data_IF_155139899510
#
_entry.id   IF_155139899510
#
_cell.length_a   1.000
_cell.length_b   1.000
_cell.length_c   1.000
_cell.angle_alpha   90.00
_cell.angle_beta   90.00
_cell.angle_gamma   90.00
#
_symmetry.space_group_name_H-M   'P 1'
#
loop_
_entity.id
_entity.type
_entity.pdbx_description
1 polymer ?
#
# COMPACT_ATOMS: atom_id res chain seq x y z
N UNK A 1 62.61 27.78 43.42
CA UNK A 1 61.68 27.17 42.86
C UNK A 1 60.61 27.90 42.75
N UNK A 2 60.34 27.65 41.32
CA UNK A 2 59.41 27.96 40.44
C UNK A 2 58.18 26.95 40.02
N UNK A 3 56.55 27.71 40.44
CA UNK A 3 55.66 26.71 40.63
C UNK A 3 55.28 25.75 38.94
N UNK A 4 54.57 24.54 38.77
CA UNK A 4 54.29 23.58 37.54
C UNK A 4 53.14 24.41 37.67
N UNK A 5 52.63 25.25 36.28
CA UNK A 5 51.19 25.57 36.14
C UNK A 5 50.75 23.79 35.22
N UNK A 6 50.08 23.63 36.31
CA UNK A 6 48.55 22.57 35.74
C UNK A 6 47.82 22.51 34.16
N UNK A 7 47.61 21.76 33.50
CA UNK A 7 46.70 22.63 32.42
C UNK A 7 45.34 22.08 32.64
N UNK A 8 44.25 22.69 32.89
CA UNK A 8 42.80 22.38 33.45
C UNK A 8 42.69 21.75 32.44
N UNK A 9 42.00 20.70 32.46
CA UNK A 9 41.01 19.84 31.54
C UNK A 9 40.19 20.30 31.00
N UNK A 10 39.25 20.63 29.96
CA UNK A 10 38.33 21.16 28.99
C UNK A 10 37.04 20.37 29.32
N UNK A 11 36.94 19.45 29.87
CA UNK A 11 35.78 18.40 30.20
C UNK A 11 35.31 19.06 31.44
N UNK A 12 36.00 19.71 32.03
CA UNK A 12 34.99 20.48 33.38
C UNK A 12 34.31 21.87 33.47
N UNK A 13 33.66 22.34 32.01
CA UNK A 13 33.33 23.57 31.78
C UNK A 13 31.68 23.10 31.32
N UNK A 14 30.66 23.94 31.55
CA UNK A 14 29.61 23.78 31.15
C UNK A 14 29.20 23.60 29.59
N UNK A 15 28.07 22.80 29.29
CA UNK A 15 28.13 22.79 27.94
C UNK A 15 27.97 23.95 27.12
N UNK A 16 26.98 25.05 27.62
CA UNK A 16 26.82 26.20 26.91
C UNK A 16 28.21 26.99 26.23
N UNK A 17 29.37 27.05 27.05
CA UNK A 17 30.33 27.52 26.92
C UNK A 17 31.28 27.25 26.25
N UNK A 18 31.11 25.91 25.70
CA UNK A 18 32.51 24.94 24.85
C UNK A 18 32.37 25.66 23.40
N UNK A 19 31.43 26.03 22.67
CA UNK A 19 31.51 26.42 21.09
C UNK A 19 32.53 27.51 20.91
N UNK A 20 32.58 28.36 22.14
CA UNK A 20 33.29 29.88 22.12
C UNK A 20 34.66 29.73 21.87
N UNK A 21 34.79 28.17 22.29
CA UNK A 21 36.49 28.21 22.80
C UNK A 21 36.73 27.15 21.61
N UNK A 22 36.08 26.25 21.30
CA UNK A 22 36.69 25.86 20.17
C UNK A 22 36.32 26.20 18.86
N UNK A 23 36.27 27.79 18.80
CA UNK A 23 36.81 28.96 17.73
C UNK A 23 37.50 28.20 16.89
N UNK A 24 38.51 27.56 15.75
CA UNK A 24 38.89 27.80 14.96
C UNK A 24 39.28 28.45 14.36
N UNK A 25 40.49 29.56 14.32
CA UNK A 25 40.75 30.57 13.96
C UNK A 25 41.04 30.44 12.61
N UNK A 26 40.65 30.69 11.96
CA UNK A 26 40.62 30.63 10.71
C UNK A 26 41.65 31.50 10.40
N UNK A 27 43.24 30.78 10.15
CA UNK A 27 44.21 32.12 9.69
C UNK A 27 44.41 32.41 8.00
N UNK A 28 43.68 33.24 7.55
CA UNK A 28 43.81 33.71 6.34
C UNK A 28 45.01 34.24 6.13
N UNK A 29 46.08 34.15 5.70
CA UNK A 29 47.69 34.18 5.20
C UNK A 29 47.43 35.10 4.33
N UNK A 30 46.85 36.61 4.41
CA UNK A 30 47.31 37.75 3.40
C UNK A 30 48.72 37.86 3.66
N UNK A 31 49.36 37.21 2.71
CA UNK A 31 50.80 36.87 2.58
C UNK A 31 51.17 38.64 1.85
N UNK A 32 51.48 39.73 2.15
CA UNK A 32 52.45 40.69 1.44
C UNK A 32 53.54 40.93 1.10
N UNK A 33 54.14 40.32 -0.02
CA UNK A 33 55.37 40.71 -0.46
C UNK A 33 56.60 40.28 0.57
N UNK A 34 57.36 38.97 0.24
CA UNK A 34 58.25 38.78 0.44
C UNK A 34 58.97 37.66 -0.67
N UNK A 35 59.94 38.32 -1.21
CA UNK A 35 60.80 37.15 -2.52
C UNK A 35 61.47 36.71 -1.76
N UNK A 36 60.66 35.12 -1.56
CA UNK A 36 61.91 34.33 -1.22
C UNK A 36 61.29 32.99 -1.87
N UNK A 37 61.68 32.04 -3.42
CA UNK A 37 61.23 31.04 -4.26
C UNK A 37 60.03 30.11 -2.81
N UNK A 38 59.21 30.25 -3.28
CA UNK A 38 58.28 30.00 -2.09
C UNK A 38 57.73 28.62 -2.74
N UNK A 39 58.14 27.34 -2.14
CA UNK A 39 57.49 25.80 -2.68
C UNK A 39 55.77 26.61 -1.77
N UNK A 40 54.91 26.10 -2.53
CA UNK A 40 53.45 26.58 -2.23
C UNK A 40 53.54 24.78 -2.10
N UNK A 41 52.47 24.69 -0.83
CA UNK A 41 52.49 23.74 -0.14
C UNK A 41 51.64 22.92 -0.95
N UNK A 42 52.53 21.82 -1.25
CA UNK A 42 51.53 21.02 -1.97
C UNK A 42 50.54 20.67 -1.90
N UNK A 43 49.18 20.62 -2.86
CA UNK A 43 48.33 20.32 -2.48
C UNK A 43 47.94 18.88 -1.92
N UNK A 44 47.40 18.59 -1.05
CA UNK A 44 47.05 16.89 -0.70
C UNK A 44 46.09 16.64 -2.04
N UNK A 45 46.18 15.66 -3.05
CA UNK A 45 45.30 14.91 -3.80
C UNK A 45 44.18 14.28 -3.26
N UNK A 46 42.91 14.62 -4.06
CA UNK A 46 42.00 14.17 -3.80
C UNK A 46 41.74 12.80 -3.58
N UNK A 47 41.17 12.33 -2.75
CA UNK A 47 41.03 10.81 -3.21
C UNK A 47 39.53 10.36 -2.47
N UNK A 48 39.04 9.30 -2.97
CA UNK A 48 37.73 8.44 -2.42
C UNK A 48 36.90 8.57 -0.94
N UNK A 49 38.27 8.86 -0.23
CA UNK A 49 38.10 8.82 1.10
C UNK A 49 38.22 9.92 1.96
N UNK A 50 38.80 10.76 1.55
CA UNK A 50 39.26 12.19 1.97
C UNK A 50 38.83 13.67 1.00
N UNK A 51 37.81 13.65 0.78
CA UNK A 51 37.48 14.50 -0.37
C UNK A 51 36.08 15.65 0.39
N UNK A 52 36.68 16.40 1.06
CA UNK A 52 35.85 17.35 2.06
C UNK A 52 34.66 18.65 1.59
N UNK A 53 34.60 18.44 0.05
CA UNK A 53 33.93 19.37 -0.59
C UNK A 53 34.87 20.90 -0.99
N UNK A 54 35.72 21.24 -0.21
CA UNK A 54 36.28 22.38 -0.04
C UNK A 54 37.12 23.18 -1.15
N UNK A 55 37.49 22.52 -2.36
CA UNK A 55 37.74 22.42 -3.70
C UNK A 55 37.03 22.92 -4.93
N UNK A 56 36.86 23.60 -5.70
CA UNK A 56 36.58 24.07 -6.86
C UNK A 56 36.45 23.26 -8.03
N UNK A 57 35.38 22.63 -8.41
CA UNK A 57 35.64 21.64 -9.53
C UNK A 57 36.97 21.61 -10.78
N UNK A 58 36.61 22.78 -10.86
CA UNK A 58 37.78 23.24 -12.23
C UNK A 58 39.43 23.26 -11.74
N UNK A 59 39.47 22.94 -10.40
CA UNK A 59 41.00 23.19 -9.56
C UNK A 59 41.32 21.53 -9.68
N UNK A 60 40.35 20.65 -9.88
CA UNK A 60 40.71 19.17 -9.62
C UNK A 60 40.94 18.52 -10.85
N UNK A 61 42.16 17.80 -11.11
CA UNK A 61 42.96 16.93 -11.87
C UNK A 61 41.95 15.75 -12.25
N UNK A 62 41.94 15.39 -13.72
CA UNK A 62 41.22 14.24 -13.84
C UNK A 62 40.70 13.24 -13.31
N UNK A 63 42.16 12.63 -12.70
CA UNK A 63 41.67 11.26 -11.15
C UNK A 63 41.19 11.74 -9.95
N UNK A 64 41.12 13.44 -9.69
CA UNK A 64 40.90 13.60 -8.49
C UNK A 64 38.71 13.93 -8.97
N UNK A 65 38.22 14.04 -10.07
CA UNK A 65 37.34 14.21 -10.62
C UNK A 65 36.67 12.84 -10.63
N UNK A 66 36.82 11.98 -10.92
CA UNK A 66 36.59 10.17 -11.04
C UNK A 66 36.57 10.15 -9.40
N UNK A 67 37.37 10.25 -8.44
CA UNK A 67 37.41 9.80 -7.01
C UNK A 67 36.11 10.76 -6.40
N UNK A 68 35.76 11.95 -6.36
CA UNK A 68 34.46 12.75 -6.30
C UNK A 68 33.04 12.14 -6.94
N UNK A 69 33.30 11.72 -7.89
CA UNK A 69 32.32 11.28 -8.75
C UNK A 69 31.81 9.70 -8.15
N UNK A 70 32.91 8.79 -8.01
CA UNK A 70 32.94 7.75 -7.58
C UNK A 70 31.97 7.97 -6.27
N UNK A 71 32.52 8.50 -5.45
CA UNK A 71 31.79 8.37 -3.89
C UNK A 71 30.15 8.84 -3.90
N UNK A 72 30.03 10.13 -4.88
CA UNK A 72 29.00 10.17 -5.19
C UNK A 72 27.99 9.21 -5.96
N UNK A 73 28.31 8.67 -6.94
CA UNK A 73 27.78 7.59 -7.29
C UNK A 73 27.30 6.17 -6.40
N UNK A 74 28.21 5.58 -5.34
CA UNK A 74 28.45 4.91 -4.65
C UNK A 74 26.98 4.98 -3.71
N UNK A 75 26.93 6.21 -2.60
CA UNK A 75 25.90 6.78 -2.28
C UNK A 75 24.57 6.76 -2.48
N UNK A 76 24.87 7.24 -4.07
CA UNK A 76 23.37 7.35 -4.59
C UNK A 76 23.08 5.79 -5.25
N UNK A 77 23.89 5.12 -5.57
CA UNK A 77 23.91 3.45 -6.13
C UNK A 77 22.95 2.78 -5.19
N UNK A 78 24.03 3.03 -3.60
CA UNK A 78 23.26 2.10 -2.70
C UNK A 78 22.01 2.34 -2.24
N UNK A 79 21.27 3.66 -2.46
CA UNK A 79 20.00 4.42 -2.22
C UNK A 79 19.09 3.40 -3.26
N UNK A 80 19.72 3.68 -4.92
CA UNK A 80 18.62 3.15 -5.58
C UNK A 80 18.33 1.72 -5.37
N UNK A 81 19.75 0.89 -5.15
CA UNK A 81 19.38 -0.63 -5.25
C UNK A 81 18.65 -0.62 -4.04
N UNK A 82 18.19 -0.38 -2.71
CA UNK A 82 17.77 -0.19 -1.20
C UNK A 82 16.14 0.10 -1.74
N UNK A 83 15.80 1.10 -2.78
CA UNK A 83 15.08 1.52 -3.07
C UNK A 83 14.01 0.39 -4.30
N UNK A 84 14.86 -0.24 -5.18
CA UNK A 84 14.85 -1.01 -5.62
C UNK A 84 13.95 -2.47 -5.26
N UNK A 85 14.58 -2.72 -4.40
CA UNK A 85 14.69 -3.58 -3.75
C UNK A 85 13.15 -4.08 -2.92
N UNK A 86 13.05 -2.50 -2.07
CA UNK A 86 11.85 -2.43 -0.59
C UNK A 86 10.78 -1.99 -1.92
N UNK A 87 10.76 -1.62 -3.00
CA UNK A 87 9.30 -1.50 -4.34
C UNK A 87 8.90 -2.47 -4.35
N UNK A 88 9.82 -3.81 -4.59
CA UNK A 88 10.06 -5.07 -5.62
C UNK A 88 8.94 -5.90 -4.11
N UNK A 89 9.32 -5.36 -3.17
CA UNK A 89 8.46 -6.03 -1.96
C UNK A 89 7.16 -6.03 -1.83
N UNK A 90 7.44 -4.14 -1.50
CA UNK A 90 5.79 -4.04 -1.86
C UNK A 90 5.61 -4.06 -2.94
N UNK A 91 5.68 -4.36 -4.03
CA UNK A 91 4.82 -4.48 -5.13
C UNK A 91 4.29 -5.75 -5.02
N UNK A 92 4.72 -7.09 -4.60
CA UNK A 92 4.39 -8.31 -4.29
C UNK A 92 3.39 -8.62 -3.02
N UNK A 93 3.50 -7.59 -2.53
CA UNK A 93 2.60 -7.99 -1.06
C UNK A 93 1.21 -6.72 -1.54
N UNK A 94 1.66 -5.68 -2.73
CA UNK A 94 0.36 -4.97 -3.19
C UNK A 94 -0.50 -5.79 -3.89
N UNK A 95 0.00 -6.70 -4.76
CA UNK A 95 -0.34 -7.68 -5.50
C UNK A 95 -1.05 -9.13 -4.98
N UNK A 96 -0.43 -9.67 -4.29
CA UNK A 96 -1.22 -10.75 -3.19
C UNK A 96 -2.27 -10.36 -2.34
N UNK A 97 -2.50 -9.34 -1.64
CA UNK A 97 -2.57 -8.87 -0.66
C UNK A 97 -4.05 -7.85 -0.61
N UNK A 98 -3.43 -6.62 -0.76
CA UNK A 98 -4.28 -5.61 -1.36
C UNK A 98 -5.18 -5.49 -2.93
N UNK A 99 -4.51 -5.75 -3.67
CA UNK A 99 -5.11 -5.98 -5.08
C UNK A 99 -6.61 -6.14 -5.26
N UNK A 100 -7.40 -5.53 -5.58
CA UNK A 100 -8.71 -5.74 -5.49
C UNK A 100 -9.35 -7.34 -5.92
N UNK A 101 -8.63 -7.75 -6.81
CA UNK A 101 -8.10 -8.36 -7.88
C UNK A 101 -7.56 -10.40 -6.79
N UNK A 102 -7.15 -9.58 -5.59
CA UNK A 102 -6.26 -10.72 -4.54
C UNK A 102 -8.00 -12.03 -3.95
N UNK A 103 -7.33 -12.79 -3.90
CA UNK A 103 -7.70 -13.85 -3.04
C UNK A 103 -8.45 -13.46 -1.92
N UNK A 104 -7.39 -12.94 -0.86
CA UNK A 104 -8.37 -12.23 0.48
C UNK A 104 -9.53 -10.97 0.15
N UNK A 105 -9.06 -9.95 -0.74
CA UNK A 105 -9.89 -9.48 -1.06
C UNK A 105 -11.01 -9.83 -1.15
N UNK A 106 -11.69 -11.01 -2.14
CA UNK A 106 -12.85 -11.56 -2.71
C UNK A 106 -12.92 -12.64 -1.34
N UNK A 107 -12.51 -13.29 -0.40
CA UNK A 107 -12.73 -13.74 0.32
C UNK A 107 -13.34 -12.86 1.62
N UNK A 108 -12.77 -12.04 2.25
CA UNK A 108 -13.82 -10.82 2.55
C UNK A 108 -14.54 -10.37 2.55
N UNK A 109 -14.65 -9.78 0.95
CA UNK A 109 -16.07 -9.34 0.22
C UNK A 109 -17.42 -10.34 0.27
N UNK A 110 -16.86 -11.99 0.04
CA UNK A 110 -17.62 -12.38 -0.01
C UNK A 110 -18.44 -13.06 1.80
N UNK A 111 -17.33 -12.91 2.52
CA UNK A 111 -18.00 -13.24 3.57
C UNK A 111 -18.82 -12.01 4.13
N UNK A 112 -18.84 -10.73 3.38
CA UNK A 112 -18.79 -9.52 4.48
C UNK A 112 -20.99 -9.27 3.85
N UNK A 113 -20.87 -10.35 2.64
CA UNK A 113 -22.06 -10.01 1.43
C UNK A 113 -22.63 -11.00 2.66
N UNK A 114 -22.79 -12.40 2.99
CA UNK A 114 -23.01 -13.59 3.78
C UNK A 114 -23.73 -13.01 5.26
N UNK A 115 -22.89 -11.90 5.76
CA UNK A 115 -22.99 -11.46 6.60
C UNK A 115 -24.41 -10.50 6.67
N UNK A 116 -24.73 -9.60 5.59
CA UNK A 116 -25.13 -8.31 5.28
C UNK A 116 -27.07 -8.99 4.79
N UNK A 117 -26.58 -10.24 4.32
CA UNK A 117 -28.08 -10.87 3.90
C UNK A 117 -28.93 -11.21 4.78
N UNK A 118 -30.09 -10.91 5.04
CA UNK A 118 -31.28 -11.13 5.77
C UNK A 118 -31.63 -12.57 5.74
N UNK A 119 -31.44 -13.27 4.10
CA UNK A 119 -31.82 -14.72 4.83
C UNK A 119 -30.53 -15.91 4.91
N UNK A 120 -29.30 -15.16 4.94
CA UNK A 120 -28.18 -15.47 5.61
C UNK A 120 -28.39 -15.43 7.29
N UNK A 121 -28.52 -14.26 7.61
CA UNK A 121 -28.86 -13.70 9.57
C UNK A 121 -29.88 -14.67 9.53
N UNK A 122 -30.85 -15.16 9.13
CA UNK A 122 -31.87 -15.73 9.98
C UNK A 122 -31.74 -17.31 9.77
N UNK A 123 -30.38 -18.11 9.11
CA UNK A 123 -30.16 -19.39 9.54
C UNK A 123 -28.93 -19.45 10.04
N UNK A 124 -27.69 -18.52 10.37
CA UNK A 124 -26.92 -18.70 10.68
C UNK A 124 -26.87 -17.63 12.12
N UNK A 125 -27.84 -16.76 12.59
CA UNK A 125 -28.10 -15.96 13.59
C UNK A 125 -27.39 -14.80 13.49
N UNK A 126 -27.58 -13.60 14.71
CA UNK A 126 -26.94 -12.51 14.54
C UNK A 126 -25.63 -12.03 13.30
N UNK A 127 -25.41 -11.21 12.24
CA UNK A 127 -24.53 -10.69 11.47
C UNK A 127 -22.89 -10.63 12.28
N UNK A 128 -23.11 -10.00 13.20
CA UNK A 128 -22.24 -9.18 14.22
C UNK A 128 -21.75 -10.66 14.82
N UNK A 129 -21.78 -12.02 15.09
CA UNK A 129 -21.28 -12.62 15.73
C UNK A 129 -20.53 -13.80 14.92
N UNK A 130 -20.84 -13.59 13.31
CA UNK A 130 -21.09 -14.43 12.53
C UNK A 130 -19.16 -14.87 12.02
N UNK A 131 -18.52 -15.46 12.20
CA UNK A 131 -16.98 -16.10 12.06
C UNK A 131 -17.02 -16.90 10.46
N UNK A 132 -16.22 -15.84 9.63
CA UNK A 132 -15.96 -16.78 8.51
C UNK A 132 -14.12 -17.38 8.64
N UNK A 133 -13.73 -18.54 8.08
CA UNK A 133 -12.36 -19.03 8.16
C UNK A 133 -12.48 -20.25 7.37
N UNK A 134 -11.11 -20.51 6.92
CA UNK A 134 -10.97 -21.25 5.94
C UNK A 134 -10.88 -22.73 6.42
N UNK A 135 -10.15 -23.64 5.61
CA UNK A 135 -10.93 -24.99 5.92
C UNK A 135 -9.93 -25.67 7.39
N UNK A 136 -11.17 -26.66 7.91
CA UNK A 136 -10.81 -26.44 9.61
C UNK A 136 -9.59 -27.75 9.52
N UNK A 137 -8.32 -27.31 10.16
CA UNK A 137 -7.21 -28.54 9.95
C UNK A 137 -7.07 -29.43 11.40
N UNK A 138 -6.54 -30.42 11.31
CA UNK A 138 -6.62 -31.03 12.63
C UNK A 138 -5.87 -30.74 13.19
N UNK A 139 -4.98 -29.75 13.46
CA UNK A 139 -4.04 -29.42 14.64
C UNK A 139 -4.22 -28.56 15.00
N UNK A 140 -4.71 -29.12 16.98
CA UNK A 140 -5.35 -28.37 17.87
C UNK A 140 -5.11 -26.91 18.25
N UNK A 141 -3.57 -26.09 17.71
CA UNK A 141 -2.77 -25.39 16.99
C UNK A 141 -3.18 -24.27 16.45
N UNK A 142 -3.76 -24.69 15.40
CA UNK A 142 -3.92 -24.22 14.54
C UNK A 142 -5.57 -23.78 14.18
N UNK A 143 -6.26 -22.48 14.72
CA UNK A 143 -7.73 -22.15 15.14
C UNK A 143 -8.55 -21.44 13.47
N UNK A 144 -7.87 -21.18 12.74
CA UNK A 144 -8.16 -21.04 11.69
C UNK A 144 -7.21 -21.72 10.09
N UNK A 145 -7.45 -22.22 9.35
CA UNK A 145 -6.81 -22.95 8.23
C UNK A 145 -6.64 -21.62 6.94
N UNK A 146 -5.99 -22.26 6.16
CA UNK A 146 -5.68 -21.78 5.19
C UNK A 146 -7.30 -21.73 4.09
N UNK A 147 -7.27 -20.56 3.51
CA UNK A 147 -8.50 -20.27 2.56
C UNK A 147 -8.23 -21.38 1.71
N UNK A 148 -8.84 -22.54 1.19
CA UNK A 148 -8.80 -22.97 -0.01
C UNK A 148 -9.49 -22.45 -1.13
N UNK A 149 -8.98 -22.33 -2.10
CA UNK A 149 -8.50 -21.31 -3.31
C UNK A 149 -8.41 -22.01 -4.20
N UNK A 150 -8.88 -22.11 -5.30
CA UNK A 150 -7.79 -22.18 -6.81
C UNK A 150 -7.87 -21.55 -8.01
N UNK A 151 -7.29 -21.19 -8.83
CA UNK A 151 -7.18 -20.23 -9.96
C UNK A 151 -7.04 -21.25 -10.62
N UNK A 152 -8.11 -21.39 -11.93
CA UNK A 152 -7.38 -22.26 -12.89
C UNK A 152 -7.89 -21.41 -14.55
N UNK A 153 -7.07 -21.36 -15.26
CA UNK A 153 -7.14 -20.80 -16.39
C UNK A 153 -7.29 -21.68 -17.43
N UNK A 154 -8.76 -21.59 -18.71
CA UNK A 154 -9.49 -22.19 -19.63
C UNK A 154 -8.58 -21.81 -20.47
N UNK A 155 -8.57 -22.83 -21.59
CA UNK A 155 -8.05 -22.63 -23.13
C UNK A 155 -8.39 -21.45 -23.73
N UNK A 156 -9.80 -20.61 -23.30
CA UNK A 156 -10.31 -19.76 -23.84
C UNK A 156 -9.54 -18.50 -22.93
N UNK A 157 -8.68 -18.46 -22.01
CA UNK A 157 -8.32 -17.21 -21.92
C UNK A 157 -8.47 -16.96 -20.14
N UNK A 158 -9.90 -17.27 -20.07
CA UNK A 158 -10.83 -17.02 -18.83
C UNK A 158 -10.29 -17.59 -17.43
N UNK A 159 -10.12 -17.07 -16.83
CA UNK A 159 -9.28 -17.36 -15.13
C UNK A 159 -11.03 -17.20 -14.65
N UNK A 160 -10.59 -18.93 -13.69
CA UNK A 160 -11.42 -19.44 -12.70
C UNK A 160 -11.45 -19.35 -11.35
N UNK A 161 -11.77 -19.14 -10.79
CA UNK A 161 -11.64 -18.15 -9.01
C UNK A 161 -12.65 -19.59 -8.62
N UNK A 162 -12.20 -20.70 -7.79
CA UNK A 162 -13.16 -21.57 -7.28
C UNK A 162 -12.36 -21.62 -5.87
N UNK A 163 -13.38 -21.16 -4.90
CA UNK A 163 -12.77 -21.05 -3.48
C UNK A 163 -14.61 -21.76 -1.86
N UNK A 164 -13.94 -22.49 -1.38
CA UNK A 164 -14.79 -22.26 -0.42
C UNK A 164 -14.10 -22.48 1.31
N UNK A 165 -14.97 -21.66 1.59
CA UNK A 165 -14.70 -21.69 3.21
C UNK A 165 -15.80 -21.58 4.35
N UNK A 166 -15.72 -21.68 5.42
CA UNK A 166 -16.74 -22.09 6.81
C UNK A 166 -16.96 -21.19 7.09
N UNK A 167 -18.32 -20.69 7.82
CA UNK A 167 -18.72 -19.65 8.29
C UNK A 167 -19.68 -20.69 9.22
N UNK A 168 -19.66 -19.69 10.64
CA UNK A 168 -19.87 -20.41 11.93
C UNK A 168 -20.64 -19.23 12.48
N UNK A 169 -21.91 -19.61 13.20
CA UNK A 169 -22.54 -18.49 13.56
C UNK A 169 -22.92 -18.98 15.12
N UNK A 170 -24.77 -18.26 15.79
CA UNK A 170 -24.47 -18.61 16.84
C UNK A 170 -25.54 -19.57 16.79
N UNK A 171 -26.20 -19.77 15.52
CA UNK A 171 -27.47 -20.56 15.40
C UNK A 171 -26.84 -22.17 14.66
N UNK A 172 -25.70 -21.62 13.67
CA UNK A 172 -25.71 -22.03 12.49
C UNK A 172 -24.32 -22.71 12.16
N UNK A 173 -23.55 -23.58 11.53
CA UNK A 173 -22.46 -23.78 10.96
C UNK A 173 -22.96 -23.99 9.73
N UNK A 174 -22.27 -23.22 8.31
CA UNK A 174 -22.30 -24.03 6.87
C UNK A 174 -21.25 -23.17 5.99
N UNK A 175 -21.19 -23.78 4.91
CA UNK A 175 -19.89 -23.80 4.20
C UNK A 175 -20.41 -22.77 3.03
N UNK A 176 -19.71 -21.92 2.85
CA UNK A 176 -19.71 -20.87 1.50
C UNK A 176 -19.02 -21.22 0.37
N UNK A 177 -19.62 -21.76 -0.63
CA UNK A 177 -19.03 -21.97 -1.92
C UNK A 177 -18.94 -20.65 -2.95
N UNK A 178 -18.03 -20.45 -3.35
CA UNK A 178 -18.16 -19.56 -4.34
C UNK A 178 -16.94 -19.57 -5.79
N UNK A 179 -17.67 -19.70 -6.76
CA UNK A 179 -17.04 -19.89 -7.83
C UNK A 179 -17.47 -18.02 -9.11
N UNK A 180 -16.35 -17.77 -9.17
CA UNK A 180 -15.89 -16.39 -10.10
C UNK A 180 -15.57 -16.45 -10.97
N UNK A 181 -15.30 -15.59 -12.00
CA UNK A 181 -14.85 -15.62 -13.49
C UNK A 181 -14.23 -14.19 -13.91
N UNK A 182 -13.39 -14.74 -14.58
CA UNK A 182 -12.92 -13.54 -15.18
C UNK A 182 -12.23 -13.77 -16.64
N UNK A 183 -13.43 -12.83 -17.19
CA UNK A 183 -12.98 -13.06 -18.87
C UNK A 183 -11.79 -12.47 -19.04
N UNK A 184 -11.28 -12.56 -20.22
CA UNK A 184 -10.02 -11.98 -20.99
C UNK A 184 -10.23 -10.22 -21.02
N UNK A 185 -11.65 -9.75 -21.40
CA UNK A 185 -12.29 -8.87 -21.81
C UNK A 185 -12.54 -7.63 -20.30
N UNK A 186 -12.62 -8.62 -19.49
CA UNK A 186 -12.93 -8.14 -18.44
C UNK A 186 -11.74 -7.66 -17.21
N UNK A 187 -11.52 -6.33 -16.46
CA UNK A 187 -10.52 -6.35 -15.30
C UNK A 187 -11.26 -7.01 -14.38
N UNK A 188 -12.15 -7.28 -13.93
CA UNK A 188 -13.30 -7.47 -12.79
C UNK A 188 -13.33 -9.12 -12.68
N UNK A 189 -13.25 -9.83 -11.76
CA UNK A 189 -13.85 -11.07 -11.05
C UNK A 189 -15.52 -10.70 -11.21
N UNK A 190 -16.52 -11.18 -11.98
CA UNK A 190 -18.19 -11.59 -11.87
C UNK A 190 -18.12 -13.57 -10.94
N UNK A 191 -18.92 -12.87 -10.28
CA UNK A 191 -19.53 -14.21 -9.69
C UNK A 191 -20.52 -14.80 -10.66
N UNK A 192 -20.17 -16.33 -10.96
CA UNK A 192 -21.17 -17.47 -11.67
C UNK A 192 -22.19 -17.70 -10.32
N UNK A 193 -21.11 -18.05 -9.57
CA UNK A 193 -22.61 -18.63 -8.24
C UNK A 193 -21.47 -17.93 -7.24
N UNK A 194 -22.85 -17.92 -5.77
CA UNK A 194 -21.77 -17.97 -4.27
C UNK A 194 -23.35 -18.05 -4.00
N UNK A 195 -23.08 -19.05 -2.73
CA UNK A 195 -24.32 -19.76 -2.19
C UNK A 195 -23.51 -20.27 -0.54
N UNK A 196 -24.24 -20.41 0.41
CA UNK A 196 -24.29 -20.81 1.42
C UNK A 196 -24.82 -22.16 1.87
N UNK A 197 -24.54 -23.19 2.37
CA UNK A 197 -24.97 -24.73 2.53
C UNK A 197 -24.73 -24.52 4.15
N UNK A 198 -26.71 -24.73 4.53
CA UNK A 198 -26.29 -25.01 5.90
C UNK A 198 -26.64 -26.29 6.57
N UNK A 199 -26.44 -26.87 7.50
CA UNK A 199 -26.83 -28.79 7.40
C UNK A 199 -28.54 -28.09 8.09
N UNK A 200 -29.35 -28.93 7.51
CA UNK A 200 -30.62 -28.49 7.76
C UNK A 200 -31.43 -28.18 7.46
N UNK A 201 -30.99 -27.19 6.03
CA UNK A 201 -31.78 -26.23 5.51
C UNK A 201 -31.74 -26.14 3.95
N UNK A 202 -32.44 -25.36 3.16
CA UNK A 202 -31.90 -25.03 2.04
C UNK A 202 -31.21 -24.63 1.49
N UNK A 203 -30.20 -24.69 0.41
CA UNK A 203 -28.77 -24.28 0.18
C UNK A 203 -29.50 -22.54 -0.12
N UNK A 204 -28.97 -21.95 0.42
CA UNK A 204 -29.27 -20.37 -0.28
C UNK A 204 -28.12 -19.49 -0.93
N UNK A 205 -28.95 -19.29 -2.67
CA UNK A 205 -27.76 -18.67 -3.15
C UNK A 205 -27.91 -17.21 -2.99
N UNK A 206 -27.15 -16.49 -2.96
CA UNK A 206 -26.48 -15.29 -2.66
C UNK A 206 -26.54 -14.45 -4.35
N UNK A 207 -25.82 -14.98 -4.98
CA UNK A 207 -25.47 -14.50 -6.50
C UNK A 207 -25.64 -16.22 -7.44
N UNK A 208 -26.03 -15.71 -8.05
CA UNK A 208 -26.43 -16.75 -9.16
C UNK A 208 -26.60 -16.64 -10.74
N UNK A 209 -25.61 -16.43 -11.28
CA UNK A 209 -25.53 -15.76 -12.58
C UNK A 209 -25.80 -16.90 -13.83
N UNK A 210 -26.09 -18.00 -13.53
CA UNK A 210 -26.69 -19.48 -14.42
C UNK A 210 -28.53 -18.81 -14.10
N UNK A 211 -28.87 -19.19 -13.20
CA UNK A 211 -30.12 -19.00 -12.77
C UNK A 211 -30.85 -17.88 -13.73
N UNK A 212 -29.99 -16.45 -13.83
CA UNK A 212 -30.71 -15.80 -14.37
C UNK A 212 -30.67 -15.47 -15.97
N UNK A 213 -29.67 -16.96 -16.32
CA UNK A 213 -29.38 -17.08 -17.74
C UNK A 213 -30.08 -18.39 -18.35
N UNK A 214 -31.08 -18.82 -17.36
CA UNK A 214 -31.37 -20.56 -17.59
C UNK A 214 -33.07 -19.97 -18.31
N UNK A 215 -33.20 -20.94 -19.17
CA UNK A 215 -34.62 -20.58 -20.71
C UNK A 215 -35.31 -20.47 -20.43
N UNK A 216 -35.65 -20.43 -18.37
CA UNK A 216 -36.87 -19.92 -17.83
C UNK A 216 -37.34 -19.17 -16.87
N UNK A 217 -36.58 -18.34 -16.72
CA UNK A 217 -36.69 -16.63 -16.38
C UNK A 217 -37.69 -16.10 -16.97
N UNK A 218 -39.17 -16.16 -16.49
CA UNK A 218 -40.41 -15.47 -16.81
C UNK A 218 -40.96 -14.48 -17.37
N UNK A 219 -40.95 -14.38 -18.65
CA UNK A 219 -41.54 -13.63 -19.64
C UNK A 219 -43.02 -13.01 -18.66
N UNK A 220 -43.28 -13.52 -17.36
CA UNK A 220 -44.56 -12.85 -16.79
C UNK A 220 -44.17 -11.70 -15.48
N UNK A 221 -42.86 -12.05 -15.51
CA UNK A 221 -42.52 -11.04 -14.70
C UNK A 221 -42.32 -9.32 -15.03
N UNK A 222 -41.76 -9.53 -16.83
CA UNK A 222 -42.00 -8.25 -17.04
C UNK A 222 -43.59 -7.87 -17.08
N UNK A 223 -44.58 -8.67 -17.29
CA UNK A 223 -46.05 -8.39 -17.57
C UNK A 223 -47.06 -7.99 -16.48
N UNK A 224 -46.13 -8.40 -15.35
CA UNK A 224 -46.68 -7.84 -14.15
C UNK A 224 -46.78 -6.50 -13.65
N UNK A 225 -45.29 -5.94 -13.99
CA UNK A 225 -44.31 -4.67 -13.70
C UNK A 225 -45.53 -3.56 -14.59
N UNK A 226 -45.92 -4.24 -15.85
CA UNK A 226 -45.89 -3.26 -16.91
C UNK A 226 -47.76 -3.11 -16.33
N UNK A 227 -48.42 -3.71 -15.75
CA UNK A 227 -49.84 -3.66 -15.40
C UNK A 227 -49.96 -2.85 -14.17
N UNK A 228 -48.55 -2.80 -13.12
CA UNK A 228 -48.45 -1.66 -12.37
C UNK A 228 -48.33 -0.18 -12.29
N UNK A 229 -47.79 -0.42 -13.62
CA UNK A 229 -47.40 1.16 -13.91
C UNK A 229 -48.58 2.17 -14.61
N UNK A 230 -49.46 2.16 -14.02
CA UNK A 230 -50.54 3.08 -14.13
C UNK A 230 -49.62 4.36 -13.66
N UNK A 231 -49.98 5.41 -14.70
CA UNK A 231 -48.98 6.91 -14.49
C UNK A 231 -49.79 7.96 -13.58
N UNK A 232 -51.11 7.58 -12.18
CA UNK A 232 -51.62 8.11 -11.21
C UNK A 232 -50.91 8.60 -10.20
N UNK A 233 -49.16 7.70 -9.92
CA UNK A 233 -48.63 7.95 -8.90
C UNK A 233 -47.38 8.36 -9.03
N UNK A 234 -47.26 8.75 -9.95
CA UNK A 234 -45.85 10.05 -10.27
C UNK A 234 -45.99 10.80 -9.88
N UNK A 235 -45.96 11.61 -8.22
CA UNK A 235 -45.71 13.08 -7.99
C UNK A 235 -44.81 12.81 -6.51
N UNK A 236 -44.73 11.37 -5.80
CA UNK A 236 -44.19 11.20 -4.65
C UNK A 236 -42.89 10.94 -4.62
N UNK A 237 -42.42 10.07 -5.50
CA UNK A 237 -41.11 9.43 -5.37
C UNK A 237 -39.76 9.99 -5.99
N UNK A 238 -39.51 11.51 -6.40
CA UNK A 238 -38.29 12.55 -6.78
C UNK A 238 -38.01 13.20 -5.66
N UNK A 239 -38.22 12.74 -4.26
CA UNK A 239 -37.48 12.96 -3.31
C UNK A 239 -36.58 12.58 -2.61
N UNK A 240 -35.82 11.20 -3.31
CA UNK A 240 -35.09 10.26 -2.56
C UNK A 240 -33.89 9.92 -3.49
N UNK A 241 -33.63 11.01 -4.37
CA UNK A 241 -32.53 10.54 -5.66
C UNK A 241 -31.20 11.38 -4.67
N UNK A 242 -31.07 12.74 -4.25
CA UNK A 242 -29.78 13.43 -4.23
C UNK A 242 -29.21 13.38 -3.12
N UNK A 243 -29.16 11.21 -2.44
CA UNK A 243 -28.07 11.56 -1.29
C UNK A 243 -27.02 10.73 -1.65
N UNK A 244 -26.90 10.24 -3.05
CA UNK A 244 -25.91 8.69 -3.24
C UNK A 244 -24.97 9.74 -4.43
N UNK A 245 -25.50 10.69 -4.90
CA UNK A 245 -24.13 11.60 -5.83
C UNK A 245 -22.81 12.32 -4.80
N UNK A 246 -23.15 12.64 -3.39
CA UNK A 246 -22.33 13.29 -2.56
C UNK A 246 -21.20 12.81 -2.37
N UNK A 247 -21.36 10.83 -1.96
CA UNK A 247 -20.14 10.37 -1.70
C UNK A 247 -18.98 9.78 -3.06
N UNK A 248 -19.25 9.89 -4.58
CA UNK A 248 -18.21 10.74 -4.81
C UNK A 248 -17.41 11.34 -5.78
N UNK A 249 -18.02 12.47 -5.04
CA UNK A 249 -17.21 13.98 -5.19
C UNK A 249 -16.74 14.35 -3.93
N UNK A 250 -16.68 13.01 -2.67
CA UNK A 250 -16.01 13.12 -1.67
C UNK A 250 -14.36 12.81 -1.80
N UNK A 251 -14.58 11.46 -2.60
CA UNK A 251 -13.69 10.76 -2.41
C UNK A 251 -12.09 11.08 -3.62
N UNK A 252 -13.13 11.97 -4.92
CA UNK A 252 -12.09 12.46 -5.19
C UNK A 252 -11.11 13.62 -4.80
N UNK A 253 -12.56 14.55 -3.65
CA UNK A 253 -11.33 15.76 -3.33
C UNK A 253 -10.25 15.23 -2.26
N UNK A 254 -11.02 14.16 -1.57
CA UNK A 254 -9.50 13.38 -0.48
C UNK A 254 -8.12 12.99 -1.22
N UNK A 255 -8.26 12.61 -2.81
CA UNK A 255 -7.52 11.92 -3.64
C UNK A 255 -6.15 12.82 -4.01
N UNK A 256 -7.41 14.35 -4.02
CA UNK A 256 -6.71 15.17 -4.77
C UNK A 256 -5.81 16.27 -3.69
N UNK A 257 -6.21 16.10 -2.57
CA UNK A 257 -5.57 16.93 -1.49
C UNK A 257 -4.57 16.11 -0.88
N UNK A 258 -4.36 14.78 -0.68
CA UNK A 258 -3.41 13.92 -0.43
C UNK A 258 -2.11 14.30 -1.60
N UNK A 259 -2.48 14.22 -2.86
CA UNK A 259 -1.67 14.46 -3.95
C UNK A 259 -0.89 16.13 -4.01
N UNK A 260 -1.62 16.87 -3.02
CA UNK A 260 -0.87 18.37 -3.22
C UNK A 260 0.19 18.18 -2.03
N UNK A 261 -0.37 17.13 -1.12
CA UNK A 261 0.54 17.67 -0.06
C UNK A 261 1.91 17.20 -0.01
N UNK A 262 1.95 15.50 -0.93
CA UNK A 262 2.89 15.51 -1.09
C UNK A 262 4.07 15.81 -2.19
N UNK A 263 3.46 16.87 -3.53
CA UNK A 263 4.46 17.85 -4.29
C UNK A 263 4.73 18.66 -3.67
N UNK A 264 3.76 19.61 -1.77
CA UNK A 264 4.63 20.92 -1.65
C UNK A 264 5.99 19.94 -0.55
N UNK A 265 6.33 19.28 -0.33
CA UNK A 265 7.31 18.89 0.62
C UNK A 265 8.41 18.90 0.20
N UNK A 266 8.80 18.43 -1.41
CA UNK A 266 10.16 18.00 -2.14
C UNK A 266 10.12 19.40 -2.84
N UNK A 267 9.09 20.91 -2.49
CA UNK A 267 10.19 22.09 -2.62
C UNK A 267 10.88 23.09 -1.59
N UNK A 268 11.03 22.36 -0.12
CA UNK A 268 11.73 22.83 0.39
C UNK A 268 13.22 22.22 0.43
N UNK A 269 13.80 21.44 -0.27
CA UNK A 269 15.02 20.81 -0.17
C UNK A 269 15.82 21.43 -1.09
N UNK A 270 15.20 22.30 -2.19
CA UNK A 270 16.49 22.81 -2.81
C UNK A 270 16.83 24.32 -2.87
N UNK A 271 17.31 24.94 -1.31
CA UNK A 271 17.84 26.16 -1.02
C UNK A 271 18.71 25.58 0.42
N UNK A 272 19.54 24.89 0.27
CA UNK A 272 20.77 25.44 0.88
C UNK A 272 21.96 24.78 0.32
#
# INVERSE_FOLDING_TARGET
MLPSIRAASLFSLPPSLRPILAARHYATHTGLGTTNTSSQPKRKAVTTFNDDGRVPWRDLSGREKVARTTQQTFNLGTVLIGTALTGGVTYLLYTEVFAPDSKINQFNRAADQVKEDPRCIEVLGNGKKIRAYGEPTSSKWARAGPIASNITKDRRGVEHLIMHFNVEGPLNRGVVNLHMVKPPSESSFLYKYLFLDVKGHQRIYLENADATNGPGKDKNTWQELDSRMNPSTIVGAQKKASGQVRKKTLFSLVVQVSLRQFYCEERIYTTI
#
